data_IF_226800176335
#
_entry.id   IF_226800176335
#
_cell.length_a   1.000
_cell.length_b   1.000
_cell.length_c   1.000
_cell.angle_alpha   90.00
_cell.angle_beta   90.00
_cell.angle_gamma   90.00
#
_symmetry.space_group_name_H-M   'P 1'
#
loop_
_entity.id
_entity.type
_entity.pdbx_description
1 polymer ?
#
# COMPACT_ATOMS: atom_id res chain seq x y z
N UNK A 1 10.17 25.18 17.62
CA UNK A 1 11.16 24.33 16.50
C UNK A 1 9.97 23.92 15.80
N UNK A 2 10.34 24.05 14.41
CA UNK A 2 9.20 23.31 13.34
C UNK A 2 10.25 21.71 13.35
N UNK A 3 9.53 20.65 13.09
CA UNK A 3 9.88 19.43 12.82
C UNK A 3 10.80 18.84 12.35
N UNK A 4 12.11 18.09 11.86
CA UNK A 4 12.86 17.64 11.13
C UNK A 4 12.02 16.95 10.00
N UNK A 5 12.34 16.72 8.83
CA UNK A 5 11.59 15.52 7.52
C UNK A 5 11.52 14.37 8.69
N UNK A 6 12.86 14.08 9.05
CA UNK A 6 12.69 12.89 9.51
C UNK A 6 11.81 12.79 10.98
N UNK A 7 12.00 13.27 11.49
CA UNK A 7 10.68 13.10 12.91
C UNK A 7 9.05 13.26 12.05
N UNK A 8 9.00 14.00 11.24
CA UNK A 8 7.32 13.97 10.60
C UNK A 8 7.56 12.49 10.15
N UNK A 9 8.47 11.77 9.71
CA UNK A 9 8.49 10.35 8.95
C UNK A 9 8.36 9.65 10.04
N UNK A 10 9.36 9.92 11.33
CA UNK A 10 8.89 8.93 12.09
C UNK A 10 7.61 8.93 12.84
N UNK A 11 7.07 9.84 13.08
CA UNK A 11 5.96 10.52 13.53
C UNK A 11 4.96 9.59 12.74
N UNK A 12 4.60 9.91 11.27
CA UNK A 12 3.69 9.01 10.68
C UNK A 12 3.83 7.72 10.62
N UNK A 13 4.74 7.17 10.58
CA UNK A 13 5.32 5.41 10.89
C UNK A 13 4.98 4.94 11.98
N UNK A 14 5.14 5.68 13.01
CA UNK A 14 4.31 5.53 14.00
C UNK A 14 2.91 5.25 14.40
N UNK A 15 2.07 6.31 14.12
CA UNK A 15 0.63 6.65 13.79
C UNK A 15 0.21 5.62 12.75
N UNK A 16 0.77 4.56 11.78
CA UNK A 16 0.50 4.07 11.07
C UNK A 16 0.40 2.84 11.25
N UNK A 17 2.01 2.38 12.44
CA UNK A 17 1.66 1.42 12.97
C UNK A 17 0.66 0.66 14.47
N UNK A 18 0.68 2.14 14.95
CA UNK A 18 -0.40 1.99 15.94
C UNK A 18 -2.13 1.75 15.55
N UNK A 19 -2.34 2.22 13.79
CA UNK A 19 -3.25 2.28 13.47
C UNK A 19 -3.37 0.60 13.21
N UNK A 20 -2.37 -0.29 12.72
CA UNK A 20 -2.45 -1.36 12.17
C UNK A 20 -2.57 -2.01 13.88
N UNK A 21 -1.80 -1.87 14.99
CA UNK A 21 -1.82 -2.56 16.10
C UNK A 21 -3.41 -2.37 16.89
N UNK A 22 -4.44 -1.59 16.16
CA UNK A 22 -5.30 -1.39 17.31
C UNK A 22 -6.51 -2.49 16.19
N UNK A 23 -5.64 -3.15 14.78
CA UNK A 23 -6.72 -4.00 13.79
C UNK A 23 -6.95 -5.41 14.25
N UNK A 24 -7.87 -6.36 14.58
CA UNK A 24 -8.01 -7.59 15.29
C UNK A 24 -7.06 -8.64 13.67
N UNK A 25 -6.37 -9.68 14.93
CA UNK A 25 -5.59 -10.53 13.74
C UNK A 25 -6.39 -11.73 13.28
N UNK A 26 -5.69 -12.10 12.37
CA UNK A 26 -6.06 -13.39 11.61
C UNK A 26 -5.39 -13.25 9.82
N UNK A 27 -5.89 -14.43 9.66
CA UNK A 27 -5.65 -15.20 8.21
C UNK A 27 -6.70 -14.43 7.21
N UNK A 28 -7.47 -13.85 7.57
CA UNK A 28 -9.03 -13.26 6.71
C UNK A 28 -8.35 -11.86 6.40
N UNK A 29 -9.02 -11.60 4.76
CA UNK A 29 -8.65 -10.10 4.41
C UNK A 29 -8.78 -8.85 5.55
N UNK A 30 -8.46 -7.81 5.40
CA UNK A 30 -8.54 -6.73 6.84
C UNK A 30 -8.35 -6.92 8.14
N UNK A 31 -7.33 -7.94 8.48
CA UNK A 31 -6.76 -8.26 9.42
C UNK A 31 -5.18 -8.33 9.65
N UNK A 32 -4.54 -7.70 10.68
CA UNK A 32 -3.41 -7.70 10.48
C UNK A 32 -3.18 -9.47 11.26
N UNK A 33 -1.89 -9.67 10.22
CA UNK A 33 -0.99 -10.69 10.68
C UNK A 33 0.15 -10.83 11.66
N UNK A 34 0.29 -12.27 11.99
CA UNK A 34 1.31 -12.07 13.31
C UNK A 34 2.22 -12.75 12.71
N UNK A 35 3.43 -12.94 13.56
CA UNK A 35 4.31 -13.64 13.43
C UNK A 35 4.22 -15.18 13.17
N UNK A 36 3.38 -15.37 14.03
CA UNK A 36 2.48 -16.83 14.14
C UNK A 36 2.19 -17.51 12.87
N UNK A 37 1.41 -16.68 11.93
CA UNK A 37 1.05 -16.68 11.15
C UNK A 37 1.95 -16.35 9.90
N UNK A 38 2.85 -16.26 9.97
CA UNK A 38 4.41 -16.15 8.99
C UNK A 38 5.31 -17.39 9.19
N UNK A 39 5.12 -17.62 10.24
CA UNK A 39 5.64 -19.19 11.09
C UNK A 39 5.11 -20.25 10.51
N UNK A 40 3.57 -20.55 10.08
CA UNK A 40 2.66 -21.81 9.52
C UNK A 40 3.22 -21.34 8.15
N UNK A 41 3.78 -20.42 7.90
CA UNK A 41 3.51 -20.00 5.85
C UNK A 41 5.34 -20.79 5.67
N UNK A 42 5.90 -20.84 6.96
CA UNK A 42 7.38 -21.09 6.26
C UNK A 42 8.06 -19.96 6.81
N UNK A 43 8.14 -18.82 7.21
CA UNK A 43 9.10 -18.06 7.83
C UNK A 43 9.05 -17.74 9.45
N UNK A 44 10.31 -18.12 9.90
CA UNK A 44 11.09 -18.07 11.09
C UNK A 44 11.23 -16.40 11.24
N UNK A 45 10.31 -16.24 11.80
CA UNK A 45 10.64 -14.41 12.25
C UNK A 45 9.63 -14.21 13.77
N UNK A 46 10.26 -13.49 14.94
CA UNK A 46 9.77 -13.14 15.82
C UNK A 46 8.97 -11.56 15.91
N UNK A 47 7.92 -12.01 16.41
CA UNK A 47 7.28 -10.51 16.40
C UNK A 47 7.93 -9.29 16.57
N UNK A 48 9.12 -9.53 17.01
CA UNK A 48 10.13 -8.01 17.06
C UNK A 48 10.12 -7.56 15.52
N UNK A 49 11.30 -8.67 15.15
CA UNK A 49 11.53 -8.57 13.48
C UNK A 49 10.19 -8.47 12.60
N UNK A 50 9.49 -8.62 13.06
CA UNK A 50 8.11 -8.29 12.07
C UNK A 50 7.90 -7.12 12.45
N UNK A 51 7.70 -6.64 13.57
CA UNK A 51 7.56 -4.65 13.60
C UNK A 51 8.81 -4.05 13.20
N UNK A 52 10.22 -4.17 13.38
CA UNK A 52 11.37 -4.15 13.36
C UNK A 52 11.16 -3.90 11.60
N UNK A 53 11.34 -4.68 10.22
CA UNK A 53 10.61 -5.00 8.94
C UNK A 53 9.75 -4.70 8.64
N UNK A 54 8.15 -3.99 9.25
CA UNK A 54 7.15 -3.01 9.12
C UNK A 54 7.69 -1.65 8.94
N UNK A 55 8.24 -1.16 10.19
CA UNK A 55 8.72 0.08 10.33
C UNK A 55 9.89 0.49 9.67
N UNK A 56 11.13 -0.12 9.00
CA UNK A 56 11.83 -0.02 8.09
C UNK A 56 10.87 0.31 6.70
N UNK A 57 10.39 -0.37 6.42
CA UNK A 57 9.54 -0.36 5.08
C UNK A 57 8.73 0.75 4.74
N UNK A 58 8.24 0.86 5.97
CA UNK A 58 7.06 1.83 6.27
C UNK A 58 8.09 3.20 5.89
N UNK A 59 9.31 3.45 6.75
CA UNK A 59 9.86 4.73 6.31
C UNK A 59 10.55 4.73 5.21
N UNK A 60 10.87 3.19 4.65
CA UNK A 60 11.04 3.78 3.11
C UNK A 60 9.64 3.96 2.13
N UNK A 61 8.59 4.03 2.41
CA UNK A 61 7.62 4.26 1.55
C UNK A 61 7.54 5.19 1.93
N UNK A 62 7.01 6.33 3.50
CA UNK A 62 7.07 7.49 3.23
C UNK A 62 8.29 8.63 2.89
N UNK A 63 9.22 7.67 2.85
CA UNK A 63 10.63 9.12 2.39
C UNK A 63 10.41 8.59 0.79
N UNK A 64 10.14 7.75 -0.20
CA UNK A 64 10.09 8.14 -1.31
C UNK A 64 8.61 8.08 -2.38
N UNK A 65 8.07 8.37 -1.32
CA UNK A 65 6.71 8.80 -1.97
C UNK A 65 5.90 10.25 -1.82
N UNK A 66 7.05 10.18 0.02
CA UNK A 66 6.01 11.36 0.95
C UNK A 66 5.14 10.56 1.52
N UNK A 67 4.80 11.34 2.96
CA UNK A 67 4.43 11.15 4.00
C UNK A 67 2.34 11.46 3.36
N UNK A 68 2.15 12.43 3.45
CA UNK A 68 0.67 12.10 2.65
C UNK A 68 0.13 11.17 1.93
N UNK A 69 0.97 10.58 0.86
CA UNK A 69 0.62 9.23 0.31
C UNK A 69 0.78 8.06 0.78
N UNK A 70 1.74 8.34 2.03
CA UNK A 70 1.80 7.16 3.05
C UNK A 70 0.72 7.20 4.07
N UNK A 71 -0.04 8.23 4.33
CA UNK A 71 -0.94 8.22 5.31
C UNK A 71 -2.11 7.85 4.94
N UNK A 72 -2.65 8.03 3.45
CA UNK A 72 -4.06 7.61 3.16
C UNK A 72 -3.76 6.22 2.68
N UNK A 73 -2.54 5.55 2.89
CA UNK A 73 -3.10 4.00 2.72
C UNK A 73 -3.02 3.51 3.76
N UNK A 74 -4.66 2.75 3.62
CA UNK A 74 -4.56 1.51 4.97
C UNK A 74 -3.91 0.95 5.78
N UNK A 75 -3.30 0.62 7.10
CA UNK A 75 -2.48 0.16 7.66
C UNK A 75 -2.59 -1.46 7.30
N UNK A 76 -3.40 -2.25 7.46
CA UNK A 76 -3.29 -3.57 7.50
C UNK A 76 -3.35 -3.96 5.58
N UNK A 77 -3.41 -2.78 4.45
CA UNK A 77 -3.40 -3.39 3.11
C UNK A 77 -1.75 -3.03 3.05
N UNK A 78 -1.26 -1.91 3.49
CA UNK A 78 0.03 -1.10 3.32
C UNK A 78 1.01 -2.90 4.18
N UNK A 79 0.82 -3.19 5.90
CA UNK A 79 1.43 -4.50 6.09
C UNK A 79 1.23 -5.28 4.81
N UNK A 80 0.13 -5.95 4.49
CA UNK A 80 0.07 -7.10 3.63
C UNK A 80 1.02 -7.09 2.45
N UNK A 81 0.60 -5.77 1.68
CA UNK A 81 1.51 -5.15 0.62
C UNK A 81 3.12 -5.35 0.61
N UNK A 82 3.61 -4.89 1.90
CA UNK A 82 4.99 -5.14 2.62
C UNK A 82 5.39 -6.56 2.47
N UNK A 83 4.50 -7.63 3.51
CA UNK A 83 4.83 -8.54 3.46
C UNK A 83 4.98 -10.00 2.54
N UNK A 84 3.96 -9.30 1.06
CA UNK A 84 4.29 -9.85 0.26
C UNK A 84 5.15 -9.63 -0.79
N UNK A 85 5.79 -8.40 -0.28
CA UNK A 85 6.88 -7.90 -1.22
C UNK A 85 7.99 -8.59 -0.64
N UNK A 86 8.30 -8.82 0.20
CA UNK A 86 9.55 -9.09 0.96
C UNK A 86 9.56 -10.76 0.86
N UNK A 87 8.22 -11.41 0.80
CA UNK A 87 7.83 -12.57 0.83
C UNK A 87 8.22 -13.32 -1.17
N UNK A 88 8.37 -12.08 -1.71
CA UNK A 88 8.90 -11.82 -3.24
C UNK A 88 10.12 -11.70 -3.50
N UNK A 89 10.99 -11.22 -2.61
CA UNK A 89 12.26 -10.61 -2.78
C UNK A 89 11.84 -9.25 -3.56
N UNK A 90 11.04 -8.57 -3.63
CA UNK A 90 10.57 -7.37 -3.82
C UNK A 90 10.75 -6.02 -3.07
N UNK A 91 11.37 -4.65 -3.61
CA UNK A 91 11.51 -3.20 -3.40
C UNK A 91 10.15 -3.09 -2.92
N UNK A 92 9.34 -3.21 -1.77
CA UNK A 92 8.23 -2.45 -1.41
C UNK A 92 7.76 -0.95 -2.02
N UNK A 93 8.93 0.23 -1.77
CA UNK A 93 8.30 1.21 -2.26
C UNK A 93 9.06 1.30 -3.74
N UNK A 94 9.49 1.04 -4.35
CA UNK A 94 10.12 0.62 -5.70
C UNK A 94 9.14 0.10 -6.54
N UNK A 95 8.35 -0.97 -5.98
CA UNK A 95 7.18 -1.33 -6.99
C UNK A 95 5.81 -0.44 -6.92
N UNK A 96 5.56 0.04 -5.86
CA UNK A 96 4.99 1.97 -5.98
C UNK A 96 5.63 2.60 -6.77
N UNK A 97 6.17 3.07 -6.59
CA UNK A 97 6.82 4.10 -7.39
C UNK A 97 7.17 4.46 -9.16
N UNK A 98 7.40 2.72 -9.28
CA UNK A 98 7.56 2.21 -10.36
C UNK A 98 6.14 2.13 -10.82
N UNK A 99 5.13 2.16 -10.71
CA UNK A 99 4.10 1.64 -10.68
C UNK A 99 3.29 3.69 -11.36
N UNK A 100 3.19 4.09 -10.22
CA UNK A 100 2.98 5.74 -10.54
C UNK A 100 3.16 6.00 -11.86
N UNK A 101 5.45 5.71 -11.79
CA UNK A 101 5.77 6.64 -12.83
C UNK A 101 5.66 5.80 -14.20
N UNK A 102 5.18 4.67 -14.41
CA UNK A 102 4.70 3.76 -15.43
C UNK A 102 4.00 4.08 -16.36
N UNK A 103 2.83 4.38 -15.19
CA UNK A 103 1.39 4.71 -15.67
C UNK A 103 1.60 6.06 -15.85
N UNK A 104 1.98 7.03 -15.43
CA UNK A 104 2.15 8.22 -15.88
C UNK A 104 2.47 8.78 -17.53
N UNK A 105 3.57 7.95 -17.39
CA UNK A 105 4.73 8.00 -18.95
C UNK A 105 3.76 7.76 -19.86
N UNK A 106 3.29 6.18 -19.77
CA UNK A 106 2.63 5.89 -20.66
C UNK A 106 1.06 6.38 -20.96
N UNK A 107 0.73 6.57 -19.83
CA UNK A 107 -0.87 7.50 -20.30
C UNK A 107 -0.65 8.46 -21.06
N UNK A 108 0.46 9.44 -20.94
CA UNK A 108 0.85 11.11 -21.40
C UNK A 108 1.18 10.54 -23.13
N UNK A 109 1.75 8.98 -23.32
CA UNK A 109 2.46 9.20 -24.48
C UNK A 109 0.93 8.83 -25.72
N UNK A 110 0.77 9.35 -26.81
CA UNK A 110 -0.42 9.38 -27.63
C UNK A 110 -0.44 7.66 -27.92
N UNK A 111 0.66 7.09 -28.39
CA UNK A 111 0.84 5.08 -28.66
C UNK A 111 0.87 4.72 -27.71
N UNK A 112 0.70 4.79 -26.46
CA UNK A 112 0.27 3.55 -25.51
C UNK A 112 -0.56 4.60 -24.34
N UNK A 113 -1.74 5.37 -24.40
CA UNK A 113 -2.44 5.91 -23.13
C UNK A 113 -3.77 5.27 -23.57
N UNK A 114 -4.39 4.99 -24.82
CA UNK A 114 -5.56 3.78 -24.47
C UNK A 114 -5.35 2.75 -23.65
N UNK A 115 -4.02 2.07 -24.45
CA UNK A 115 -3.63 0.76 -23.34
C UNK A 115 -3.50 0.83 -21.40
N UNK A 116 -2.46 1.62 -21.67
CA UNK A 116 -1.97 2.50 -20.13
C UNK A 116 -3.72 2.48 -19.39
N UNK A 117 -4.46 3.27 -19.88
CA UNK A 117 -5.81 3.55 -19.22
C UNK A 117 -6.65 2.06 -19.36
N UNK A 118 -6.66 0.82 -19.97
CA UNK A 118 -7.14 0.09 -20.08
C UNK A 118 -6.58 -0.98 -18.69
N UNK A 119 -5.93 -0.85 -18.62
CA UNK A 119 -4.72 -1.59 -17.48
C UNK A 119 -4.96 -1.16 -16.20
N UNK A 120 -5.21 0.29 -16.41
CA UNK A 120 -5.81 0.47 -15.25
C UNK A 120 -7.20 0.66 -14.64
N UNK A 121 -8.18 0.44 -15.81
CA UNK A 121 -9.20 -0.21 -14.96
C UNK A 121 -9.55 -1.61 -15.68
N UNK A 122 -9.18 -2.75 -15.71
CA UNK A 122 -8.48 -3.79 -15.48
C UNK A 122 -8.17 -3.91 -14.04
N UNK A 123 -6.97 -3.46 -13.50
CA UNK A 123 -6.39 -2.96 -11.96
C UNK A 123 -7.91 -2.73 -11.01
N UNK A 124 -8.56 -1.84 -11.55
CA UNK A 124 -9.75 -1.38 -10.53
C UNK A 124 -10.93 -3.11 -10.83
N UNK A 125 -10.86 -3.39 -11.71
CA UNK A 125 -11.93 -4.12 -11.65
C UNK A 125 -11.36 -5.46 -10.99
N UNK A 126 -10.15 -5.52 -10.70
CA UNK A 126 -9.42 -7.13 -10.21
C UNK A 126 -9.64 -6.33 -8.28
N UNK A 127 -9.36 -5.16 -8.03
CA UNK A 127 -9.63 -4.62 -7.19
C UNK A 127 -11.09 -5.21 -6.36
N UNK A 128 -12.32 -4.72 -7.33
CA UNK A 128 -13.38 -4.98 -7.13
C UNK A 128 -13.77 -6.31 -6.89
N UNK A 129 -12.76 -7.33 -7.67
CA UNK A 129 -12.65 -8.67 -7.24
C UNK A 129 -12.42 -9.01 -6.00
N UNK A 130 -10.88 -8.85 -5.47
CA UNK A 130 -10.27 -8.90 -4.27
C UNK A 130 -11.39 -8.38 -3.16
N UNK A 131 -11.53 -7.27 -3.55
CA UNK A 131 -12.35 -7.03 -2.20
C UNK A 131 -13.89 -7.67 -1.95
N UNK A 132 -14.49 -8.36 -2.98
CA UNK A 132 -15.85 -9.36 -2.75
C UNK A 132 -15.37 -10.37 -2.19
N UNK A 133 -13.74 -10.95 -2.79
CA UNK A 133 -13.64 -12.26 -2.03
C UNK A 133 -12.79 -12.27 -1.02
N UNK A 134 -12.87 -11.11 -0.46
CA UNK A 134 -12.19 -10.62 0.96
C UNK A 134 -13.05 -10.17 2.37
N UNK A 135 -14.45 -9.59 1.54
CA UNK A 135 -15.47 -9.49 2.23
C UNK A 135 -15.09 -7.70 2.59
N UNK A 136 -14.34 -6.94 1.99
CA UNK A 136 -14.38 -5.53 1.84
C UNK A 136 -15.23 -4.98 0.98
N UNK A 137 -15.70 -3.95 1.93
CA UNK A 137 -16.51 -2.90 0.95
C UNK A 137 -15.57 -1.72 -0.06
N UNK A 138 -15.59 -1.99 -1.65
CA UNK A 138 -14.58 -1.46 -2.72
C UNK A 138 -15.09 -0.40 -2.52
N UNK A 139 -14.18 0.83 -2.15
CA UNK A 139 -14.70 2.30 -2.31
C UNK A 139 -14.27 2.31 -3.87
N UNK A 140 -15.48 2.78 -5.14
CA UNK A 140 -15.04 3.14 -5.93
C UNK A 140 -13.96 4.43 -6.21
N UNK A 141 -13.33 4.52 -7.60
CA UNK A 141 -12.32 5.57 -7.95
C UNK A 141 -13.88 6.60 -8.13
N UNK A 142 -13.49 7.77 -7.07
CA UNK A 142 -14.65 8.71 -7.61
C UNK A 142 -14.54 9.34 -9.20
N UNK A 143 -15.41 9.30 -10.19
CA UNK A 143 -15.22 10.10 -11.39
C UNK A 143 -14.99 11.90 -10.51
N UNK A 144 -13.99 12.06 -11.58
CA UNK A 144 -13.68 13.39 -11.31
C UNK A 144 -15.08 14.56 -11.77
N UNK A 145 -16.24 15.27 -11.51
CA UNK A 145 -16.80 15.79 -11.75
C UNK A 145 -16.74 16.39 -13.08
N UNK A 146 -17.34 16.07 -13.89
CA UNK A 146 -17.30 16.64 -15.66
C UNK A 146 -17.76 18.01 -15.10
N UNK A 147 -17.16 19.16 -15.30
CA UNK A 147 -17.45 20.40 -15.32
C UNK A 147 -17.94 20.06 -16.99
N UNK A 148 -19.17 20.08 -17.31
CA UNK A 148 -19.96 20.33 -18.58
C UNK A 148 -19.39 21.83 -19.28
N UNK A 149 -18.68 21.97 -20.08
CA UNK A 149 -17.96 23.56 -20.02
C UNK A 149 -19.64 23.28 -21.15
N UNK A 150 -20.40 24.35 -21.19
CA UNK A 150 -21.50 24.55 -22.33
C UNK A 150 -21.30 26.15 -22.95
#
# INVERSE_FOLDING_TARGET
>A
MSPSMNEIVQLAVHAKLNELASIPVGFRSGRRLTADDLRRSGYNITAEQLREGLSRNFTDVANRLGVEFFMGLPAVLLEQFTLMSIMRNEDCAGLLKSLINSFMLTYVTPETSATAFSHLEGLEALRAEAAKARNLTPKPMTPHPQHRHH
#
